data_IF_262572307392
#
_entry.id   IF_262572307392
#
_cell.length_a   1.000
_cell.length_b   1.000
_cell.length_c   1.000
_cell.angle_alpha   90.00
_cell.angle_beta   90.00
_cell.angle_gamma   90.00
#
_symmetry.space_group_name_H-M   'P 1'
#
loop_
_entity.id
_entity.type
_entity.pdbx_description
1 polymer ?
#
# COMPACT_ATOMS: atom_id res chain seq x y z
N UNK A 1 18.69 2.18 -13.27
CA UNK A 1 17.34 1.85 -11.78
C UNK A 1 16.04 2.87 -12.59
N UNK A 2 15.16 2.13 -13.45
CA UNK A 2 13.79 3.31 -13.38
C UNK A 2 12.64 2.89 -12.45
N UNK A 3 12.89 3.63 -11.54
CA UNK A 3 11.74 3.01 -10.73
C UNK A 3 10.26 3.75 -11.03
N UNK A 4 9.31 2.84 -11.13
CA UNK A 4 7.96 2.98 -11.40
C UNK A 4 7.11 3.17 -10.72
N UNK A 5 5.58 3.46 -10.68
CA UNK A 5 4.42 3.55 -9.78
C UNK A 5 3.46 3.39 -11.01
N UNK A 6 2.58 3.11 -10.35
CA UNK A 6 1.01 2.45 -11.16
C UNK A 6 -0.06 2.21 -10.43
N UNK A 7 -1.32 2.70 -10.17
CA UNK A 7 -2.16 2.98 -9.74
C UNK A 7 -3.68 2.54 -10.12
N UNK A 8 -4.70 1.97 -9.83
CA UNK A 8 -5.70 2.09 -10.50
C UNK A 8 -6.86 2.21 -9.54
N UNK A 9 -7.88 2.07 -9.69
CA UNK A 9 -9.52 2.73 -9.22
C UNK A 9 -9.81 1.68 -9.05
N UNK A 10 -10.25 0.78 -7.77
CA UNK A 10 -11.35 -0.58 -8.09
C UNK A 10 -12.59 -0.08 -7.30
N UNK A 11 -13.41 -0.28 -7.73
CA UNK A 11 -14.86 0.03 -7.05
C UNK A 11 -14.94 -1.42 -6.17
N UNK A 12 -15.57 -1.41 -4.81
CA UNK A 12 -16.18 -2.29 -3.99
C UNK A 12 -17.46 -2.57 -4.10
N UNK A 13 -18.15 -3.50 -4.71
CA UNK A 13 -19.07 -3.92 -4.89
C UNK A 13 -19.68 -4.54 -3.90
N UNK A 14 -19.20 -5.28 -2.64
CA UNK A 14 -19.60 -5.77 -1.56
C UNK A 14 -18.60 -6.46 -0.58
N UNK A 15 -18.80 -6.37 0.85
CA UNK A 15 -18.37 -7.17 1.60
C UNK A 15 -18.90 -8.16 2.33
N UNK A 16 -19.12 -9.10 2.37
CA UNK A 16 -19.40 -10.22 3.10
C UNK A 16 -18.73 -11.14 3.84
N UNK A 17 -18.59 -10.94 5.54
CA UNK A 17 -17.89 -11.84 6.39
C UNK A 17 -16.26 -11.00 5.74
N UNK A 18 -15.31 -12.17 5.72
CA UNK A 18 -13.83 -11.53 5.24
C UNK A 18 -13.73 -11.55 3.61
N UNK A 19 -14.48 -11.20 2.65
CA UNK A 19 -14.21 -11.48 1.62
C UNK A 19 -14.91 -9.99 0.96
N UNK A 20 -13.76 -9.28 0.33
CA UNK A 20 -14.73 -7.72 -0.33
C UNK A 20 -14.62 -8.30 -1.60
N UNK A 21 -15.80 -8.29 -2.09
CA UNK A 21 -15.76 -8.37 -3.93
C UNK A 21 -15.56 -6.92 -4.58
N UNK A 22 -15.51 -7.30 -5.46
CA UNK A 22 -14.67 -5.97 -6.14
C UNK A 22 -15.31 -5.93 -7.64
N UNK A 23 -15.24 -4.94 -8.35
CA UNK A 23 -15.80 -4.75 -9.81
C UNK A 23 -15.58 -5.99 -10.30
N UNK A 24 -16.70 -6.18 -11.44
CA UNK A 24 -16.19 -7.50 -12.52
C UNK A 24 -15.90 -9.12 -11.82
N UNK A 25 -16.06 -9.25 -10.62
CA UNK A 25 -16.38 -10.40 -9.94
C UNK A 25 -14.69 -10.68 -9.10
N UNK A 26 -14.42 -9.74 -8.78
CA UNK A 26 -12.80 -9.99 -8.39
C UNK A 26 -12.91 -10.31 -7.00
N UNK A 27 -12.37 -11.28 -5.63
CA UNK A 27 -12.69 -11.08 -4.63
C UNK A 27 -10.81 -11.02 -3.70
N UNK A 28 -11.17 -10.53 -2.91
CA UNK A 28 -10.16 -10.41 -1.81
C UNK A 28 -10.51 -11.09 -0.58
N UNK A 29 -9.73 -12.23 -0.08
CA UNK A 29 -10.36 -12.58 1.28
C UNK A 29 -9.25 -12.60 2.26
N UNK A 30 -9.93 -11.13 2.87
CA UNK A 30 -9.07 -10.61 4.69
C UNK A 30 -9.90 -9.86 5.48
N UNK A 31 -9.87 -10.49 6.83
CA UNK A 31 -10.58 -10.14 8.17
C UNK A 31 -10.03 -8.97 7.60
N UNK A 32 -8.61 -8.77 7.52
CA UNK A 32 -8.30 -7.38 7.99
C UNK A 32 -8.64 -5.84 7.37
N UNK A 33 -9.01 -6.76 6.13
CA UNK A 33 -9.24 -5.52 5.24
C UNK A 33 -10.54 -5.64 4.80
N UNK A 34 -11.35 -6.47 5.37
CA UNK A 34 -12.94 -5.87 5.37
C UNK A 34 -13.83 -5.58 6.81
N UNK A 35 -12.45 -5.91 7.79
CA UNK A 35 -13.03 -5.16 8.63
C UNK A 35 -12.65 -3.54 8.44
N UNK A 36 -11.38 -3.03 8.55
CA UNK A 36 -10.86 -1.72 8.01
C UNK A 36 -12.22 -1.01 6.81
N UNK A 37 -12.35 -1.67 5.37
CA UNK A 37 -12.96 -1.25 4.56
C UNK A 37 -14.65 -0.92 5.48
N UNK A 38 -15.34 -1.68 6.15
CA UNK A 38 -16.56 -1.87 7.10
C UNK A 38 -16.48 -0.79 7.67
N UNK A 39 -15.66 -0.48 8.80
CA UNK A 39 -15.79 0.40 9.91
C UNK A 39 -15.30 1.70 9.77
N UNK A 40 -14.83 2.08 8.07
CA UNK A 40 -14.43 3.30 7.54
C UNK A 40 -15.49 3.70 6.67
N UNK A 41 -16.41 3.14 6.06
CA UNK A 41 -17.13 3.23 5.16
C UNK A 41 -16.19 3.59 4.04
N UNK A 42 -15.35 3.04 3.62
CA UNK A 42 -14.67 2.67 2.33
C UNK A 42 -15.82 2.47 0.97
N UNK A 43 -15.83 2.57 0.04
CA UNK A 43 -16.44 1.80 -1.21
C UNK A 43 -15.76 1.73 -2.29
N UNK A 44 -14.38 2.48 -2.62
CA UNK A 44 -13.28 1.94 -3.17
C UNK A 44 -11.69 1.44 -3.09
N UNK A 45 -10.94 0.90 -3.97
CA UNK A 45 -9.80 0.78 -3.29
C UNK A 45 -9.29 1.33 -4.38
N UNK A 46 -7.67 2.03 -3.89
CA UNK A 46 -6.76 2.56 -4.61
C UNK A 46 -5.80 1.25 -4.76
N UNK A 47 -5.73 0.56 -5.84
CA UNK A 47 -4.52 -1.21 -5.82
C UNK A 47 -3.24 0.40 -6.49
N UNK A 48 -2.26 -0.45 -5.98
CA UNK A 48 -0.98 0.26 -6.53
C UNK A 48 0.13 -0.52 -6.80
N UNK A 49 1.13 -0.61 -7.57
CA UNK A 49 1.77 -1.28 -8.00
C UNK A 49 3.32 -0.33 -8.08
N UNK A 50 4.51 -0.47 -6.98
CA UNK A 50 5.64 0.06 -7.18
C UNK A 50 7.25 -0.88 -7.78
N UNK A 51 7.86 -0.38 -8.08
CA UNK A 51 8.94 -0.98 -8.88
C UNK A 51 9.99 -0.33 -8.34
N UNK A 52 11.45 -0.88 -8.21
CA UNK A 52 12.66 -0.15 -8.87
C UNK A 52 13.15 -0.06 -9.74
N UNK A 53 12.64 -1.25 -10.45
CA UNK A 53 13.18 -1.67 -11.54
C UNK A 53 14.10 -3.12 -11.67
N UNK A 54 14.42 -3.84 -13.09
CA UNK A 54 15.19 -4.86 -12.74
C UNK A 54 16.54 -4.63 -12.21
N UNK A 55 17.06 -3.56 -12.93
CA UNK A 55 18.50 -3.09 -12.68
C UNK A 55 19.30 -3.35 -11.42
N UNK A 56 18.53 -3.23 -10.58
CA UNK A 56 18.59 -3.49 -8.97
C UNK A 56 18.87 -4.86 -8.82
N UNK A 57 18.40 -5.55 -9.36
CA UNK A 57 18.48 -6.80 -9.11
C UNK A 57 19.67 -7.76 -9.80
N UNK A 58 19.79 -7.33 -11.39
CA UNK A 58 20.83 -7.06 -11.98
C UNK A 58 22.04 -7.06 -11.31
N UNK A 59 22.10 -5.55 -10.82
CA UNK A 59 23.49 -4.95 -10.09
C UNK A 59 23.62 -5.71 -9.07
N UNK A 60 22.33 -5.77 -7.71
CA UNK A 60 22.82 -6.89 -6.70
C UNK A 60 23.82 -8.12 -7.29
N UNK A 61 23.16 -9.30 -8.13
CA UNK A 61 23.69 -10.32 -8.98
C UNK A 61 25.34 -9.93 -9.06
N UNK A 62 25.61 -8.75 -9.79
CA UNK A 62 27.06 -8.75 -10.40
C UNK A 62 27.79 -8.32 -9.51
N UNK A 63 27.23 -8.00 -8.07
CA UNK A 63 28.14 -7.50 -6.42
C UNK A 63 27.92 -8.93 -6.35
N UNK A 64 27.28 -9.59 -6.19
CA UNK A 64 27.44 -11.20 -5.25
C UNK A 64 29.01 -11.71 -6.55
N UNK A 65 28.32 -11.91 -7.87
CA UNK A 65 29.55 -12.63 -8.44
C UNK A 65 30.72 -12.33 -8.70
N UNK A 66 31.21 -11.08 -7.91
CA UNK A 66 31.57 -10.02 -8.54
C UNK A 66 32.96 -10.30 -6.51
N UNK A 67 32.06 -11.34 -6.00
CA UNK A 67 32.77 -11.49 -4.65
C UNK A 67 32.43 -10.40 -3.66
N UNK A 68 31.51 -9.39 -3.71
CA UNK A 68 31.37 -7.87 -3.10
C UNK A 68 29.88 -7.95 -2.12
N UNK A 69 29.73 -8.91 -1.36
CA UNK A 69 28.47 -9.50 -0.74
C UNK A 69 28.06 -7.95 0.28
N UNK A 70 29.07 -7.31 0.44
CA UNK A 70 28.80 -6.38 1.31
C UNK A 70 27.76 -4.93 0.92
N UNK A 71 28.65 -4.75 -0.66
CA UNK A 71 27.98 -3.90 -0.97
C UNK A 71 26.32 -4.45 -1.73
N UNK A 72 26.73 -5.19 -2.15
CA UNK A 72 25.27 -5.91 -2.66
C UNK A 72 24.01 -6.01 -1.56
N UNK A 73 24.73 -6.35 -0.24
CA UNK A 73 23.58 -6.16 0.77
C UNK A 73 23.15 -4.92 1.06
N UNK A 74 24.42 -3.78 1.03
CA UNK A 74 23.45 -2.47 0.80
C UNK A 74 22.49 -2.22 0.00
N UNK A 75 22.68 -2.51 -1.30
CA UNK A 75 22.54 -2.31 -2.32
C UNK A 75 20.48 -2.97 -2.23
N UNK A 76 20.47 -4.10 -2.08
CA UNK A 76 19.16 -4.93 -1.46
C UNK A 76 18.57 -4.53 -0.36
N UNK A 77 19.30 -3.45 0.71
CA UNK A 77 18.47 -2.85 1.67
C UNK A 77 18.20 -1.79 1.20
N UNK A 78 19.18 -1.04 0.46
CA UNK A 78 18.76 0.69 -0.02
C UNK A 78 17.21 0.32 -0.83
N UNK A 79 17.63 -0.66 -2.14
CA UNK A 79 16.00 -0.64 -2.80
C UNK A 79 15.00 -1.05 -1.99
N UNK A 80 15.14 -1.83 -0.95
CA UNK A 80 13.67 -1.85 -0.10
C UNK A 80 13.33 -0.44 0.58
N UNK A 81 14.12 0.36 0.87
CA UNK A 81 13.99 1.80 1.77
C UNK A 81 13.44 2.66 0.61
N UNK A 82 13.78 2.46 -1.03
CA UNK A 82 13.36 3.03 -1.95
C UNK A 82 11.88 3.12 -2.38
N UNK A 83 11.50 1.35 -2.10
CA UNK A 83 10.17 1.21 -2.20
C UNK A 83 9.16 1.48 -1.03
N UNK A 84 9.63 1.62 -0.03
CA UNK A 84 8.80 2.41 1.07
C UNK A 84 8.74 3.74 0.94
N UNK A 85 9.70 4.55 0.21
CA UNK A 85 9.95 5.84 0.32
C UNK A 85 8.75 6.18 -0.86
N UNK A 86 9.00 5.26 -2.01
CA UNK A 86 7.78 6.12 -3.11
C UNK A 86 6.58 5.46 -2.59
N UNK A 87 6.15 4.18 -2.03
CA UNK A 87 5.00 3.99 -1.31
C UNK A 87 4.61 5.80 -0.60
N UNK A 88 5.00 5.77 0.61
CA UNK A 88 4.95 7.21 1.07
C UNK A 88 4.68 8.32 0.57
N UNK A 89 5.52 8.44 -0.96
CA UNK A 89 5.02 9.79 -1.35
C UNK A 89 3.51 9.38 -1.80
N UNK A 90 3.60 8.35 -2.76
CA UNK A 90 2.26 7.74 -3.44
C UNK A 90 0.78 8.55 -2.57
N UNK A 91 1.25 7.70 -1.52
CA UNK A 91 0.18 7.80 -0.05
C UNK A 91 0.01 9.19 0.22
N UNK A 92 0.58 10.29 -0.09
CA UNK A 92 0.74 11.65 0.72
C UNK A 92 0.71 12.62 -1.11
N UNK A 93 0.60 11.81 -1.89
CA UNK A 93 0.08 12.52 -2.90
C UNK A 93 -1.56 12.18 -3.66
N UNK A 94 -2.19 11.22 -3.21
CA UNK A 94 -3.42 10.36 -3.36
C UNK A 94 -4.06 11.13 -2.16
N UNK A 95 -3.61 10.93 -0.73
CA UNK A 95 -4.49 11.82 0.12
C UNK A 95 -4.53 13.22 0.01
N UNK A 96 -3.48 13.90 -1.12
CA UNK A 96 -3.97 15.34 -1.26
C UNK A 96 -4.60 15.44 -2.15
N UNK A 97 -4.83 14.35 -3.24
CA UNK A 97 -5.54 14.88 -4.54
C UNK A 97 -7.10 14.27 -4.19
N UNK A 98 -6.76 13.16 -3.25
CA UNK A 98 -8.27 12.60 -3.00
C UNK A 98 -9.16 13.43 -2.13
N UNK A 99 -8.40 14.28 -1.19
CA UNK A 99 -8.83 15.14 0.02
C UNK A 99 -9.26 16.22 -0.41
N UNK A 100 -9.07 16.56 -2.11
CA UNK A 100 -9.82 17.95 -2.72
C UNK A 100 -10.48 17.46 -3.15
N UNK A 101 -11.07 16.34 -3.30
CA UNK A 101 -12.85 15.99 -3.93
C UNK A 101 -13.22 15.42 -2.62
N UNK A 102 -12.91 15.76 -1.33
CA UNK A 102 -13.74 15.43 -0.36
C UNK A 102 -13.71 13.60 0.00
N UNK A 103 -12.75 12.92 -0.28
CA UNK A 103 -12.10 11.66 -0.16
C UNK A 103 -11.25 11.72 1.03
N UNK A 104 -11.25 10.40 1.68
CA UNK A 104 -10.13 9.88 2.87
C UNK A 104 -9.59 8.55 2.19
N UNK A 105 -8.35 8.31 2.13
CA UNK A 105 -7.64 7.66 1.80
C UNK A 105 -6.99 7.00 3.02
N UNK A 106 -7.03 5.96 2.87
CA UNK A 106 -6.39 5.32 4.30
C UNK A 106 -5.10 4.57 4.27
N UNK A 107 -4.66 4.53 5.59
CA UNK A 107 -3.31 3.46 5.04
C UNK A 107 -3.63 2.26 4.34
N UNK A 108 -2.41 2.00 3.23
CA UNK A 108 -2.23 0.77 2.65
C UNK A 108 -2.43 -0.52 3.64
N UNK A 109 -2.85 -1.33 2.79
CA UNK A 109 -2.75 -2.85 3.32
C UNK A 109 -1.97 -3.66 2.37
N UNK A 110 -1.50 -5.04 2.69
CA UNK A 110 -0.87 -5.92 1.30
C UNK A 110 -1.11 -7.02 1.88
N UNK A 111 -0.89 -8.25 0.94
CA UNK A 111 -1.24 -9.39 1.42
C UNK A 111 0.10 -10.13 2.31
N UNK A 112 -0.22 -11.18 2.60
CA UNK A 112 1.18 -11.74 3.72
C UNK A 112 0.98 -11.21 5.08
N UNK A 113 0.24 -10.60 5.68
CA UNK A 113 0.26 -9.94 7.14
C UNK A 113 -1.12 -10.73 7.45
N UNK A 114 -1.11 -10.99 8.96
CA UNK A 114 -2.32 -11.72 9.48
C UNK A 114 -3.38 -10.82 9.58
N UNK A 115 -4.45 -11.61 9.36
CA UNK A 115 -5.90 -11.22 8.56
C UNK A 115 -5.40 -11.33 7.19
N UNK A 116 -5.02 -10.83 6.26
CA UNK A 116 -4.46 -11.27 4.90
C UNK A 116 -3.70 -12.33 4.34
N UNK A 117 -4.15 -13.04 3.97
CA UNK A 117 -3.77 -14.41 3.23
C UNK A 117 -2.51 -14.06 1.98
N UNK A 118 -1.89 -14.89 1.69
CA UNK A 118 -0.40 -14.37 0.90
C UNK A 118 -1.14 -14.67 -0.56
N UNK A 119 -2.01 -16.08 -0.82
CA UNK A 119 -2.42 -16.46 -1.65
C UNK A 119 -3.32 -15.30 -2.53
N UNK A 120 -4.11 -14.10 -1.98
CA UNK A 120 -4.64 -12.79 -2.42
C UNK A 120 -3.34 -11.95 -3.11
N UNK A 121 -2.38 -12.07 -3.22
CA UNK A 121 -1.22 -10.92 -3.74
C UNK A 121 -1.75 -11.55 -5.01
N UNK A 122 -2.15 -12.96 -5.91
CA UNK A 122 -2.34 -12.97 -7.22
C UNK A 122 -3.72 -12.13 -7.44
N UNK A 123 -4.67 -12.46 -6.74
CA UNK A 123 -5.76 -11.55 -6.79
C UNK A 123 -5.90 -10.29 -6.91
N UNK A 124 -5.26 -9.41 -6.24
CA UNK A 124 -4.88 -7.94 -5.87
C UNK A 124 -3.55 -8.05 -7.47
N UNK A 125 -3.04 -8.41 -7.54
CA UNK A 125 -2.17 -8.38 -8.66
C UNK A 125 -2.83 -8.37 -9.85
N UNK A 126 -4.06 -9.61 -10.26
CA UNK A 126 -4.72 -9.50 -11.06
C UNK A 126 -5.73 -8.23 -11.43
N UNK A 127 -5.92 -7.50 -10.16
CA UNK A 127 -6.47 -5.90 -10.93
C UNK A 127 -5.67 -5.40 -11.30
N UNK A 128 -4.46 -4.93 -11.42
CA UNK A 128 -3.48 -4.06 -11.75
C UNK A 128 -2.53 -4.75 -12.87
N UNK A 129 -2.34 -5.91 -13.15
CA UNK A 129 -1.80 -6.50 -14.24
C UNK A 129 -1.70 -5.67 -15.48
N UNK A 130 -2.39 -5.23 -16.56
CA UNK A 130 -2.27 -4.64 -17.27
C UNK A 130 -1.82 -3.36 -17.30
N UNK A 131 -1.27 -2.54 -16.24
CA UNK A 131 -0.87 -1.10 -15.39
C UNK A 131 0.23 -1.96 -15.58
N UNK A 132 0.79 -2.71 -14.77
CA UNK A 132 1.73 -3.01 -13.70
C UNK A 132 2.96 -2.95 -14.30
N UNK A 133 3.35 -2.33 -15.21
CA UNK A 133 4.45 -2.15 -15.79
C UNK A 133 5.44 -3.19 -15.81
N UNK A 134 6.88 -3.17 -15.38
CA UNK A 134 7.50 -4.19 -15.36
C UNK A 134 7.51 -5.68 -14.60
N UNK A 135 6.57 -5.23 -13.91
CA UNK A 135 6.03 -6.03 -12.68
C UNK A 135 5.70 -7.81 -13.03
N UNK A 136 6.27 -8.49 -12.79
CA UNK A 136 5.62 -10.28 -12.66
C UNK A 136 5.23 -10.85 -11.23
N UNK A 137 4.35 -11.35 -11.28
CA UNK A 137 3.84 -12.55 -10.08
C UNK A 137 4.82 -13.58 -10.54
N UNK A 138 5.32 -14.36 -9.60
CA UNK A 138 5.59 -15.56 -9.23
C UNK A 138 4.72 -16.98 -8.57
N UNK A 139 4.97 -18.05 -9.04
CA UNK A 139 3.99 -18.94 -8.96
C UNK A 139 4.03 -18.79 -7.04
N UNK A 140 5.09 -18.95 -6.21
CA UNK A 140 5.17 -18.45 -5.00
C UNK A 140 4.37 -17.30 -4.35
N UNK A 141 4.12 -16.48 -4.84
CA UNK A 141 3.61 -15.36 -4.12
C UNK A 141 4.55 -13.98 -4.46
N UNK A 142 5.72 -14.27 -4.97
CA UNK A 142 6.85 -13.28 -5.15
C UNK A 142 6.64 -12.39 -6.31
N UNK A 143 7.09 -11.48 -5.70
CA UNK A 143 6.83 -10.21 -7.49
C UNK A 143 8.50 -10.37 -7.80
N UNK A 144 8.59 -9.78 -9.45
CA UNK A 144 9.86 -9.89 -9.99
C UNK A 144 9.60 -8.42 -10.77
N UNK A 145 10.83 -7.19 -10.65
CA UNK A 145 11.71 -7.07 -10.26
C UNK A 145 11.91 -7.38 -8.29
N UNK A 146 12.89 -8.19 -7.69
CA UNK A 146 12.56 -8.54 -6.30
C UNK A 146 12.14 -7.27 -5.02
N UNK A 147 12.45 -6.08 -5.73
CA UNK A 147 12.04 -4.51 -5.13
C UNK A 147 11.04 -4.22 -5.85
N UNK A 148 9.73 -5.10 -5.79
CA UNK A 148 8.40 -4.29 -5.98
C UNK A 148 7.46 -4.91 -4.91
N UNK A 149 6.42 -3.86 -5.15
CA UNK A 149 5.47 -4.10 -3.79
C UNK A 149 4.28 -4.01 -4.44
N UNK A 150 2.75 -4.54 -3.98
CA UNK A 150 1.52 -4.20 -4.01
C UNK A 150 1.02 -3.68 -2.73
N UNK A 151 0.02 -2.59 -3.12
CA UNK A 151 -0.61 -1.91 -1.88
C UNK A 151 -2.17 -1.46 -2.45
N UNK A 152 -3.06 -1.76 -1.88
CA UNK A 152 -4.70 -1.52 -1.82
C UNK A 152 -4.73 -0.23 -0.28
N UNK A 153 -4.55 0.91 -0.75
CA UNK A 153 -5.62 1.43 -0.19
C UNK A 153 -7.06 2.02 0.06
N UNK A 154 -7.90 1.92 0.66
CA UNK A 154 -8.99 2.42 1.01
C UNK A 154 -9.27 3.80 0.96
N UNK A 155 -11.12 3.48 0.40
CA UNK A 155 -11.51 5.25 -0.24
C UNK A 155 -12.67 5.27 0.18
N UNK A 156 -12.81 6.03 1.58
CA UNK A 156 -13.78 6.47 2.52
C UNK A 156 -14.54 8.07 2.05
N UNK A 157 -15.37 8.43 1.39
CA UNK A 157 -16.07 9.44 2.02
C UNK A 157 -15.73 10.66 3.25
N UNK A 158 -15.51 11.54 3.20
CA UNK A 158 -14.95 12.27 4.46
C UNK A 158 -16.79 12.79 4.56
N UNK A 159 -17.10 12.22 5.83
CA UNK A 159 -18.69 12.49 6.68
C UNK A 159 -18.30 14.25 6.64
N UNK A 160 -19.21 15.16 6.85
CA UNK A 160 -19.55 16.37 6.95
C UNK A 160 -19.56 16.35 8.45
N UNK A 161 -19.12 16.30 9.23
CA UNK A 161 -19.36 16.31 10.75
C UNK A 161 -20.09 17.54 10.41
N UNK A 162 -21.00 17.15 11.03
CA UNK A 162 -22.76 17.93 11.62
C UNK A 162 -21.67 18.79 12.74
N UNK A 163 -21.29 20.27 12.45
CA UNK A 163 -20.82 21.43 13.17
C UNK A 163 -21.58 20.81 14.83
N UNK A 164 -20.67 20.64 15.94
CA UNK A 164 -21.38 20.29 17.08
C UNK A 164 -21.44 21.73 17.24
N UNK A 165 -22.96 21.82 17.50
CA UNK A 165 -24.35 22.58 18.20
C UNK A 165 -23.15 23.23 19.93
N UNK A 166 -21.95 23.73 19.91
CA UNK A 166 -21.26 23.16 21.39
C UNK A 166 -21.04 24.51 21.22
N UNK A 167 -20.61 25.44 22.34
CA UNK A 167 -20.20 26.59 22.40
C UNK A 167 -18.00 26.30 22.22
N UNK A 168 -17.60 27.79 21.94
CA UNK A 168 -16.16 28.15 21.50
C UNK A 168 -15.68 27.85 22.27
N UNK A 169 -15.86 27.76 23.72
CA UNK A 169 -14.68 27.22 24.82
C UNK A 169 -14.45 26.17 25.48
N UNK A 170 -13.29 25.02 24.39
CA UNK A 170 -13.40 24.15 25.33
C UNK A 170 -12.70 23.09 24.19
N UNK A 171 -11.76 23.29 23.30
CA UNK A 171 -10.96 22.48 22.14
C UNK A 171 -9.34 22.90 22.44
N UNK A 172 -9.06 22.98 23.48
CA UNK A 172 -7.47 22.83 23.71
C UNK A 172 -6.72 21.70 24.21
N UNK A 173 -5.91 21.02 23.34
CA UNK A 173 -5.45 19.89 23.85
C UNK A 173 -6.10 18.17 23.57
N UNK A 174 -5.66 17.70 22.90
CA UNK A 174 -5.71 15.97 22.39
C UNK A 174 -4.48 15.64 21.30
N UNK A 175 -3.60 16.10 20.70
CA UNK A 175 -2.58 15.51 19.56
C UNK A 175 -1.68 14.74 20.45
N UNK A 176 -1.29 13.09 21.21
CA UNK A 176 -0.41 12.41 21.48
C UNK A 176 -0.34 11.36 20.61
N UNK A 177 -1.65 11.08 19.86
CA UNK A 177 -1.65 9.74 19.39
C UNK A 177 -0.84 9.43 17.96
N UNK A 178 -0.52 10.42 17.54
CA UNK A 178 0.02 10.39 16.14
C UNK A 178 1.82 10.51 15.98
N UNK A 179 2.29 10.57 17.11
CA UNK A 179 3.31 10.64 17.61
C UNK A 179 4.46 9.53 17.62
N UNK A 180 3.88 8.64 17.98
CA UNK A 180 4.56 7.12 18.43
C UNK A 180 4.95 5.68 17.24
N UNK A 181 4.99 6.30 15.89
CA UNK A 181 5.26 5.86 15.01
C UNK A 181 6.88 5.96 14.37
N UNK A 182 7.74 7.15 14.46
CA UNK A 182 8.69 7.89 14.00
C UNK A 182 9.80 7.20 15.20
N UNK A 183 10.07 6.77 16.22
CA UNK A 183 10.66 6.59 16.95
C UNK A 183 11.48 5.56 17.40
N UNK A 184 11.23 3.99 16.27
CA UNK A 184 11.73 2.86 16.33
C UNK A 184 12.85 2.42 15.31
N UNK A 185 13.68 3.68 14.96
CA UNK A 185 14.58 3.32 13.76
C UNK A 185 15.63 3.60 14.07
N UNK A 186 16.23 4.36 15.09
CA UNK A 186 17.54 5.17 15.27
C UNK A 186 17.75 5.00 16.77
N UNK A 187 18.39 4.00 16.95
CA UNK A 187 19.16 3.38 18.03
C UNK A 187 19.17 1.89 18.10
N UNK A 188 20.01 1.31 17.48
CA UNK A 188 20.66 0.07 16.93
C UNK A 188 21.91 0.12 16.22
#
# INVERSE_FOLDING_TARGET
>A
MTPSVRTRHVTIAGISGDVVELERGKQLTSSLLAKRLRTTGAHALIVAAFSAGHEIDDEINRLWDAGRPDAAMVLNAFGSVLIEQLRACVARQLRRTMGARGMRVLPHLSPGYDGWPLEDQANLFSLIAAAAGPIELLDSGGLRPSKSMLAAFGLARVRATAAPGGNASEFRTRTWAEQQWQTAFLTG
#
